data_IF_122854832523
#
_entry.id   IF_122854832523
#
_cell.length_a   1.000
_cell.length_b   1.000
_cell.length_c   1.000
_cell.angle_alpha   90.00
_cell.angle_beta   90.00
_cell.angle_gamma   90.00
#
_symmetry.space_group_name_H-M   'P 1'
#
loop_
_entity.id
_entity.type
_entity.pdbx_description
1 polymer ?
#
# COMPACT_ATOMS: atom_id res chain seq x y z
N UNK A 1 -15.88 -2.68 23.21
CA UNK A 1 -15.17 -2.49 22.57
C UNK A 1 -15.21 -4.08 21.73
N UNK A 2 -14.58 -4.20 20.43
CA UNK A 2 -14.54 -5.25 20.13
C UNK A 2 -12.67 -5.67 20.19
N UNK A 3 -12.78 -7.22 20.96
CA UNK A 3 -11.58 -7.80 21.60
C UNK A 3 -10.86 -8.11 20.39
N UNK A 4 -9.06 -7.54 21.12
CA UNK A 4 -7.53 -7.47 20.34
C UNK A 4 -7.57 -9.59 19.29
N UNK A 5 -7.11 -9.12 18.16
CA UNK A 5 -6.59 -10.43 17.89
C UNK A 5 -5.74 -10.84 18.48
N UNK A 6 -6.07 -12.12 18.92
CA UNK A 6 -4.54 -13.09 20.17
C UNK A 6 -3.75 -13.12 18.61
N UNK A 7 -2.01 -13.10 18.82
CA UNK A 7 -1.45 -13.87 17.71
C UNK A 7 -1.49 -14.89 17.81
N UNK A 8 -2.09 -16.09 18.71
CA UNK A 8 -2.00 -17.07 17.67
C UNK A 8 -3.27 -17.74 16.97
N UNK A 9 -4.06 -16.42 17.28
CA UNK A 9 -5.43 -16.85 16.12
C UNK A 9 -5.16 -16.17 14.92
N UNK A 10 -3.78 -15.54 14.62
CA UNK A 10 -3.65 -15.02 13.29
C UNK A 10 -3.27 -16.01 12.08
N UNK A 11 -3.36 -15.99 11.37
CA UNK A 11 -2.46 -17.30 10.51
C UNK A 11 -1.92 -16.00 9.58
N UNK A 12 -0.76 -16.29 9.25
CA UNK A 12 0.07 -15.74 8.50
C UNK A 12 0.76 -16.29 7.08
N UNK A 13 -0.25 -15.80 6.02
CA UNK A 13 -0.32 -16.29 4.48
C UNK A 13 1.28 -16.17 4.26
N UNK A 14 1.95 -17.12 3.80
CA UNK A 14 3.43 -17.45 3.62
C UNK A 14 3.31 -17.86 2.32
N UNK A 15 2.38 -17.99 1.38
CA UNK A 15 2.48 -18.22 -0.09
C UNK A 15 2.11 -16.74 -0.83
N UNK A 16 2.18 -16.72 -2.08
CA UNK A 16 2.16 -15.75 -3.36
C UNK A 16 0.74 -15.48 -3.42
N UNK A 17 -0.44 -16.01 -3.06
CA UNK A 17 -2.12 -16.15 -3.26
C UNK A 17 -2.75 -15.72 -1.78
N UNK A 18 -2.89 -14.52 -1.47
CA UNK A 18 -3.94 -14.01 -0.46
C UNK A 18 -5.19 -14.17 -0.58
N UNK A 19 -5.68 -14.84 0.47
CA UNK A 19 -7.43 -14.73 0.03
C UNK A 19 -8.43 -14.57 1.33
N UNK A 20 -8.57 -13.30 1.56
CA UNK A 20 -9.86 -13.11 2.90
C UNK A 20 -10.68 -12.50 2.47
N UNK A 21 -11.87 -14.40 2.22
CA UNK A 21 -13.47 -13.55 1.95
C UNK A 21 -14.24 -13.21 3.10
N UNK A 22 -13.48 -13.09 4.52
CA UNK A 22 -14.30 -12.80 5.99
C UNK A 22 -13.29 -11.44 6.00
N UNK A 23 -13.63 -10.05 6.13
CA UNK A 23 -12.69 -9.06 6.18
C UNK A 23 -12.69 -8.92 7.62
N UNK A 24 -11.83 -9.14 8.34
CA UNK A 24 -11.19 -8.75 9.60
C UNK A 24 -12.02 -7.72 10.58
N UNK A 25 -12.26 -7.91 11.68
CA UNK A 25 -13.14 -6.77 12.39
C UNK A 25 -13.12 -6.92 13.49
N UNK A 26 -11.88 -7.21 14.28
CA UNK A 26 -11.59 -6.55 15.54
C UNK A 26 -10.74 -5.55 15.66
N UNK A 27 -10.43 -5.20 17.08
CA UNK A 27 -10.16 -3.48 17.30
C UNK A 27 -11.42 -2.29 16.53
N UNK A 28 -11.04 -1.73 15.88
CA UNK A 28 -11.89 -0.63 15.60
C UNK A 28 -11.74 -0.49 13.85
N UNK A 29 -11.18 -1.49 13.34
CA UNK A 29 -11.57 -1.82 11.71
C UNK A 29 -12.94 -1.65 11.15
N UNK A 30 -13.21 -1.03 10.27
CA UNK A 30 -14.52 -1.30 9.42
C UNK A 30 -14.82 -0.80 8.29
N UNK A 31 -15.14 -1.26 7.38
CA UNK A 31 -15.24 -0.98 6.24
C UNK A 31 -15.96 0.11 5.33
N UNK A 32 -16.83 0.83 6.31
CA UNK A 32 -17.46 2.77 6.27
C UNK A 32 -16.25 3.43 4.94
N UNK A 33 -15.42 3.34 5.78
CA UNK A 33 -13.87 4.33 4.49
C UNK A 33 -13.91 3.40 2.81
N UNK A 34 -14.03 3.98 1.96
CA UNK A 34 -14.21 3.29 0.59
C UNK A 34 -12.62 2.96 0.14
N UNK A 35 -12.31 2.34 -0.05
CA UNK A 35 -11.01 1.97 -0.79
C UNK A 35 -9.53 1.74 0.28
N UNK A 36 -10.65 1.42 1.66
CA UNK A 36 -9.37 1.27 2.22
C UNK A 36 -8.85 -0.63 2.06
N UNK A 37 -7.98 -1.08 2.29
CA UNK A 37 -7.87 -2.61 2.24
C UNK A 37 -8.28 -3.44 4.08
N UNK A 38 -8.11 -4.79 3.48
CA UNK A 38 -8.30 -5.79 4.43
C UNK A 38 -7.40 -5.79 5.44
N UNK A 39 -8.03 -5.44 6.95
CA UNK A 39 -6.89 -5.54 8.29
C UNK A 39 -6.03 -6.98 7.95
N UNK A 40 -6.28 -7.79 7.61
CA UNK A 40 -5.41 -8.72 7.20
C UNK A 40 -4.25 -8.74 6.48
N UNK A 41 -4.54 -7.49 5.46
CA UNK A 41 -2.85 -7.46 4.09
C UNK A 41 -1.99 -6.92 5.37
N UNK A 42 -2.26 -5.31 6.13
CA UNK A 42 -1.10 -5.06 6.73
C UNK A 42 -0.61 -5.85 8.02
N UNK A 43 -1.97 -6.23 8.62
CA UNK A 43 -1.59 -7.36 9.63
C UNK A 43 -0.06 -8.24 8.84
N UNK A 44 -0.35 -9.28 8.27
CA UNK A 44 0.41 -9.90 7.41
C UNK A 44 1.99 -9.39 7.62
N UNK A 45 1.69 -8.19 6.73
CA UNK A 45 2.88 -7.37 6.41
C UNK A 45 3.98 -7.31 7.69
N UNK A 46 3.27 -6.67 8.57
CA UNK A 46 4.11 -6.68 9.79
C UNK A 46 4.61 -7.33 10.12
N UNK A 47 3.75 -8.60 10.92
CA UNK A 47 4.22 -9.72 10.92
C UNK A 47 4.91 -10.59 10.04
N UNK A 48 5.69 -10.38 9.07
CA UNK A 48 6.71 -10.75 7.83
C UNK A 48 7.85 -10.17 7.81
N UNK A 49 7.68 -8.90 7.99
CA UNK A 49 8.83 -7.99 7.18
C UNK A 49 8.76 -6.74 8.43
N UNK A 50 8.50 -6.89 9.63
CA UNK A 50 8.64 -6.01 10.94
C UNK A 50 8.87 -6.80 12.41
N UNK A 51 9.90 -6.29 13.07
CA UNK A 51 9.80 -6.61 14.64
C UNK A 51 8.91 -5.94 15.40
N UNK A 52 8.70 -5.69 16.75
CA UNK A 52 8.10 -4.68 17.43
C UNK A 52 9.63 -4.02 17.65
N UNK A 53 9.10 -2.29 18.22
CA UNK A 53 9.66 -1.31 18.00
C UNK A 53 9.80 -0.72 16.39
N UNK A 54 10.05 -1.49 15.65
CA UNK A 54 10.22 -1.05 14.04
C UNK A 54 9.36 -0.06 14.01
N UNK A 55 9.33 0.98 12.63
CA UNK A 55 9.00 2.05 12.69
C UNK A 55 8.46 1.40 11.17
N UNK A 56 6.69 1.77 11.03
CA UNK A 56 6.02 1.45 10.11
C UNK A 56 5.76 2.93 9.15
N UNK A 57 5.79 2.97 8.30
CA UNK A 57 5.16 4.24 7.83
C UNK A 57 4.03 3.50 6.62
N UNK A 58 2.78 4.29 6.43
CA UNK A 58 2.00 4.61 5.50
C UNK A 58 1.65 5.86 4.73
N UNK A 59 2.51 6.37 3.85
CA UNK A 59 1.96 7.33 3.22
C UNK A 59 1.07 8.05 2.56
N UNK A 60 0.12 7.08 2.53
CA UNK A 60 -1.29 7.18 2.06
C UNK A 60 -2.23 6.77 2.70
N UNK A 61 -2.30 6.94 4.25
CA UNK A 61 -2.73 6.33 5.51
C UNK A 61 -4.69 6.14 5.39
N UNK A 62 -5.09 6.75 4.32
CA UNK A 62 -6.66 6.58 4.18
C UNK A 62 -7.15 6.67 5.99
N UNK A 63 -8.29 5.68 5.93
CA UNK A 63 -9.12 5.53 7.47
C UNK A 63 -8.09 5.05 8.29
N UNK A 64 -6.69 4.69 8.18
CA UNK A 64 -5.90 4.61 9.38
C UNK A 64 -5.98 2.67 9.40
N UNK A 65 -5.60 1.83 8.55
CA UNK A 65 -6.16 0.40 8.94
C UNK A 65 -4.76 0.46 9.00
N UNK A 66 -3.49 0.69 8.12
CA UNK A 66 -2.24 0.13 8.87
C UNK A 66 -1.99 0.71 9.81
N UNK A 67 -2.29 1.72 10.32
CA UNK A 67 -1.98 2.06 11.95
C UNK A 67 -2.25 1.63 12.85
N UNK A 68 -3.53 1.10 12.61
CA UNK A 68 -4.11 0.07 13.70
C UNK A 68 -3.39 -1.00 13.75
N UNK A 69 -2.91 -1.57 12.83
CA UNK A 69 -2.42 -2.63 13.13
C UNK A 69 -0.69 -2.82 13.73
N UNK A 70 -0.20 -1.71 12.93
CA UNK A 70 1.33 -1.12 13.24
C UNK A 70 0.87 -0.69 15.22
N UNK A 71 0.17 -0.04 15.60
CA UNK A 71 -0.43 0.27 16.92
C UNK A 71 -0.15 -0.86 17.86
N UNK A 72 -1.24 -1.28 17.41
CA UNK A 72 -1.84 -3.29 18.11
C UNK A 72 -0.60 -4.10 18.24
N UNK A 73 0.39 -4.60 17.07
CA UNK A 73 1.09 -4.90 17.04
C UNK A 73 2.77 -4.52 17.79
N UNK A 74 2.56 -3.34 18.18
CA UNK A 74 4.00 -2.76 19.22
C UNK A 74 5.07 -2.60 18.29
N UNK A 75 4.16 -1.73 16.85
CA UNK A 75 5.78 -0.60 15.92
C UNK A 75 5.38 0.47 16.45
N UNK A 76 6.43 1.27 16.09
CA UNK A 76 5.73 2.95 16.14
C UNK A 76 5.64 3.24 14.62
N UNK A 77 4.16 3.54 14.46
CA UNK A 77 3.29 4.46 13.33
C UNK A 77 3.47 5.42 12.62
N UNK A 78 4.08 5.63 11.32
CA UNK A 78 3.54 7.31 11.22
C UNK A 78 2.96 6.98 9.87
N UNK A 79 1.67 7.98 9.30
CA UNK A 79 0.94 7.83 8.98
C UNK A 79 0.38 9.24 8.27
N UNK A 80 0.84 9.76 6.79
CA UNK A 80 0.33 10.46 5.89
C UNK A 80 -0.92 10.69 5.64
N UNK A 81 -1.49 11.67 5.50
CA UNK A 81 -3.03 11.65 4.28
C UNK A 81 -2.66 13.25 3.41
N UNK A 82 -3.14 13.47 2.79
CA UNK A 82 -3.17 15.02 2.13
C UNK A 82 -4.36 15.84 2.54
N UNK A 83 -5.51 14.67 2.46
CA UNK A 83 -6.99 15.22 3.10
C UNK A 83 -6.75 15.09 4.68
N UNK A 84 -6.54 16.49 5.37
CA UNK A 84 -7.14 16.70 6.73
C UNK A 84 -7.96 15.98 7.39
N UNK A 85 -9.32 16.10 7.02
CA UNK A 85 -10.09 15.56 6.89
C UNK A 85 -10.31 13.61 7.38
N UNK A 86 -9.35 13.07 6.87
CA UNK A 86 -9.14 11.79 6.54
C UNK A 86 -7.62 11.61 7.25
N UNK A 87 -6.94 12.28 7.56
CA UNK A 87 -6.07 12.04 8.91
C UNK A 87 -6.83 12.32 10.22
N UNK A 88 -7.49 13.13 10.25
CA UNK A 88 -8.72 13.06 11.45
C UNK A 88 -9.21 11.80 11.76
N UNK A 89 -10.36 11.18 10.73
CA UNK A 89 -10.40 9.58 10.68
C UNK A 89 -9.71 8.96 11.23
N UNK A 90 -8.20 8.29 10.35
CA UNK A 90 -7.26 7.70 11.10
C UNK A 90 -6.85 7.99 12.42
N UNK A 91 -6.81 9.16 13.02
CA UNK A 91 -6.67 9.61 14.28
C UNK A 91 -7.69 8.88 15.18
N UNK A 92 -8.93 9.39 15.28
CA UNK A 92 -9.92 9.03 15.79
C UNK A 92 -9.95 7.37 15.44
N UNK A 93 -9.39 6.53 14.46
CA UNK A 93 -9.62 5.05 13.95
C UNK A 93 -8.61 4.35 15.16
N UNK A 94 -7.26 5.26 15.31
CA UNK A 94 -6.58 4.90 16.18
C UNK A 94 -6.57 4.61 17.98
N UNK A 95 -7.82 5.27 18.44
CA UNK A 95 -8.39 5.93 19.75
C UNK A 95 -8.91 4.27 20.31
N UNK A 96 -7.84 3.58 20.67
CA UNK A 96 -8.34 2.39 21.39
C UNK A 96 -6.50 2.15 22.15
N UNK A 97 -7.14 1.15 23.26
CA UNK A 97 -5.65 0.74 23.85
C UNK A 97 -5.46 -0.80 24.20
N UNK A 98 -4.68 -1.37 24.15
CA UNK A 98 -3.63 -2.65 24.46
C UNK A 98 -2.54 -2.80 24.74
N UNK A 99 -2.18 -4.03 25.00
CA UNK A 99 -1.17 -4.41 25.98
C UNK A 99 0.05 -3.86 25.70
N UNK A 100 0.52 -3.95 23.93
CA UNK A 100 1.49 -3.34 23.36
C UNK A 100 1.45 -1.95 23.25
N UNK A 101 0.31 -1.63 22.61
CA UNK A 101 -0.01 -0.86 21.96
C UNK A 101 1.10 0.52 21.80
N UNK A 102 1.71 1.01 20.52
CA UNK A 102 2.48 2.18 20.63
C UNK A 102 1.75 3.49 19.47
N UNK A 103 1.59 4.59 20.35
CA UNK A 103 0.50 5.49 19.71
C UNK A 103 0.79 5.98 17.94
N UNK A 104 0.14 6.16 17.35
CA UNK A 104 0.99 5.92 15.96
C UNK A 104 0.65 7.79 15.67
N UNK A 105 1.85 8.44 14.79
CA UNK A 105 2.19 9.64 14.21
C UNK A 105 1.50 10.17 13.32
N UNK A 106 -0.12 10.44 13.09
CA UNK A 106 -1.03 10.95 11.88
C UNK A 106 -1.10 12.37 11.64
N UNK A 107 -0.48 13.06 10.84
CA UNK A 107 -0.03 13.77 9.84
C UNK A 107 -0.35 13.91 8.85
N UNK A 108 -1.47 15.49 8.30
CA UNK A 108 -1.41 15.62 6.70
C UNK A 108 0.12 15.95 6.26
N UNK A 109 0.13 15.58 4.96
CA UNK A 109 1.17 15.75 4.46
C UNK A 109 1.15 14.80 2.69
N UNK A 110 2.31 15.12 1.38
CA UNK A 110 2.18 14.85 0.63
C UNK A 110 3.07 13.30 0.24
N UNK A 111 2.79 12.31 -0.03
CA UNK A 111 3.47 10.98 -0.11
C UNK A 111 4.75 11.83 -1.19
N UNK A 112 4.24 11.93 -2.17
CA UNK A 112 5.72 12.55 -3.11
C UNK A 112 6.46 13.33 -2.26
N UNK A 113 6.45 13.91 -1.02
CA UNK A 113 7.50 14.79 -1.12
C UNK A 113 7.61 14.80 1.34
N UNK A 114 8.17 13.35 1.39
CA UNK A 114 8.19 13.44 3.26
C UNK A 114 8.98 13.62 3.77
N UNK A 115 9.19 15.49 4.09
CA UNK A 115 10.57 15.96 4.03
C UNK A 115 10.73 15.79 5.79
N UNK A 116 9.55 15.76 6.68
CA UNK A 116 9.11 15.55 7.78
C UNK A 116 9.97 13.86 8.67
N UNK A 117 10.48 12.81 7.30
CA UNK A 117 11.09 11.90 7.46
C UNK A 117 12.22 11.64 7.18
N UNK A 118 13.56 11.44 7.95
CA UNK A 118 14.55 11.42 7.76
C UNK A 118 14.93 10.50 6.52
N UNK A 119 16.18 10.44 6.31
CA UNK A 119 16.68 9.51 5.31
C UNK A 119 16.88 7.85 6.23
N UNK A 120 16.71 6.85 5.18
CA UNK A 120 17.12 6.22 5.99
C UNK A 120 16.64 5.66 7.43
N UNK A 121 15.22 6.16 7.87
CA UNK A 121 14.85 6.07 8.93
C UNK A 121 13.14 4.97 9.44
N UNK A 122 12.86 4.37 8.36
CA UNK A 122 11.53 3.61 8.24
C UNK A 122 12.07 2.39 8.22
N UNK A 123 11.62 1.55 8.89
CA UNK A 123 11.86 -0.39 8.86
C UNK A 123 11.06 -0.97 8.04
N UNK A 124 9.46 -0.35 7.88
CA UNK A 124 8.61 -0.98 6.97
C UNK A 124 7.60 0.17 6.17
N UNK A 125 7.69 0.15 4.83
CA UNK A 125 6.44 1.01 4.16
C UNK A 125 5.56 -0.63 3.36
N UNK A 126 4.10 0.07 4.13
CA UNK A 126 3.27 -0.52 3.75
C UNK A 126 1.84 0.48 3.51
N UNK A 127 1.74 0.57 2.27
CA UNK A 127 0.59 1.58 1.45
C UNK A 127 -0.30 0.97 0.70
N UNK A 128 -1.11 1.51 0.19
CA UNK A 128 -2.37 1.30 -0.71
C UNK A 128 -2.89 2.76 -0.94
N UNK A 129 -2.08 3.09 -2.39
CA UNK A 129 -2.39 4.57 -3.06
C UNK A 129 -3.95 4.14 -3.68
N UNK A 130 -4.23 5.47 -4.11
CA UNK A 130 -5.76 5.18 -5.41
C UNK A 130 -5.31 5.11 -6.55
N UNK A 131 -6.45 4.46 -7.18
CA UNK A 131 -5.96 3.56 -8.42
C UNK A 131 -6.85 4.67 -9.29
N UNK A 132 -6.12 5.68 -10.15
CA UNK A 132 -6.47 6.90 -10.52
C UNK A 132 -7.64 7.84 -9.89
N UNK A 133 -8.25 7.88 -11.02
CA UNK A 133 -9.52 8.85 -10.54
C UNK A 133 -10.63 7.74 -10.39
N UNK A 134 -10.97 6.36 -10.10
CA UNK A 134 -11.87 5.65 -9.59
C UNK A 134 -12.79 5.98 -8.38
N UNK A 135 -11.93 6.15 -7.82
CA UNK A 135 -12.61 7.14 -5.94
C UNK A 135 -11.80 8.18 -5.92
N UNK A 136 -12.59 8.97 -5.92
CA UNK A 136 -12.52 10.26 -4.76
C UNK A 136 -12.60 10.25 -3.68
N UNK A 137 -11.68 10.87 -2.86
CA UNK A 137 -11.33 10.72 -1.57
C UNK A 137 -11.12 12.20 -1.07
N UNK A 138 -11.52 12.32 0.16
CA UNK A 138 -12.27 13.37 0.45
C UNK A 138 -13.34 14.41 0.11
N UNK A 139 -13.68 15.18 0.77
CA UNK A 139 -14.70 16.50 0.54
C UNK A 139 -14.74 17.66 -0.48
N UNK A 140 -13.07 17.94 -0.65
CA UNK A 140 -12.36 18.83 -1.49
C UNK A 140 -11.68 18.52 -2.62
N UNK A 141 -11.48 19.53 -3.60
CA UNK A 141 -10.20 19.09 -4.61
C UNK A 141 -8.70 19.86 -3.50
N UNK A 142 -7.73 18.70 -3.66
CA UNK A 142 -6.75 19.08 -2.75
C UNK A 142 -5.25 19.04 -4.13
N UNK A 143 -4.43 20.24 -4.39
CA UNK A 143 -3.73 20.27 -4.97
C UNK A 143 -2.55 18.75 -4.80
N UNK A 144 -2.52 17.82 -6.03
CA UNK A 144 -1.09 17.01 -5.25
C UNK A 144 -1.81 16.03 -5.37
N UNK A 145 -3.59 15.84 -5.08
CA UNK A 145 -4.06 14.53 -4.71
C UNK A 145 -3.99 13.79 -6.30
N UNK A 146 -3.67 12.31 -5.85
CA UNK A 146 -3.17 11.51 -7.11
C UNK A 146 -4.75 10.76 -7.19
N UNK A 147 -6.01 10.73 -6.56
CA UNK A 147 -7.29 10.29 -7.12
C UNK A 147 -8.19 10.83 -7.98
N UNK A 148 -7.43 12.35 -8.15
CA UNK A 148 -7.73 13.68 -9.23
C UNK A 148 -6.87 12.78 -10.31
N UNK A 149 -6.33 12.19 -10.94
CA UNK A 149 -5.41 12.00 -12.01
C UNK A 149 -5.97 11.33 -12.79
N UNK A 150 -6.92 11.54 -13.83
CA UNK A 150 -7.57 10.63 -15.03
C UNK A 150 -6.40 9.96 -15.85
N UNK A 151 -5.49 10.65 -16.38
CA UNK A 151 -4.26 10.28 -16.99
C UNK A 151 -3.33 9.01 -16.50
N UNK A 152 -2.88 7.98 -16.84
CA UNK A 152 -1.80 7.06 -16.53
C UNK A 152 -0.95 7.55 -16.63
N UNK A 153 -0.11 8.51 -17.44
CA UNK A 153 0.86 8.56 -17.78
C UNK A 153 1.03 9.68 -16.53
N UNK A 154 0.20 10.61 -16.71
CA UNK A 154 0.64 11.87 -15.34
C UNK A 154 0.50 11.02 -14.02
N UNK A 155 -0.11 9.75 -13.57
CA UNK A 155 -0.44 9.27 -12.69
C UNK A 155 0.97 8.72 -12.02
N UNK A 156 1.53 7.90 -13.17
CA UNK A 156 2.60 7.75 -13.18
C UNK A 156 4.15 8.00 -12.60
N UNK A 157 3.84 9.31 -13.39
CA UNK A 157 5.06 10.50 -12.80
C UNK A 157 4.65 10.85 -11.60
N UNK A 158 3.47 10.75 -10.88
CA UNK A 158 3.03 11.37 -9.67
C UNK A 158 3.89 10.18 -9.00
N UNK A 159 3.35 8.86 -9.07
CA UNK A 159 4.05 7.71 -8.25
C UNK A 159 5.31 7.68 -8.52
N UNK A 160 6.00 7.85 -9.39
CA UNK A 160 7.27 7.89 -9.46
C UNK A 160 8.28 8.93 -8.24
N UNK A 161 8.01 9.85 -8.19
CA UNK A 161 7.88 11.03 -7.15
C UNK A 161 7.70 10.16 -5.41
N UNK A 162 6.20 9.14 -5.22
CA UNK A 162 6.31 8.91 -4.39
C UNK A 162 7.47 7.46 -4.11
N UNK A 163 7.53 6.92 -4.82
CA UNK A 163 8.66 5.82 -5.30
C UNK A 163 10.28 6.32 -4.66
N UNK A 164 10.22 7.72 -4.98
CA UNK A 164 11.48 8.31 -4.85
C UNK A 164 11.67 8.63 -3.68
N UNK A 165 10.72 8.98 -2.74
CA UNK A 165 10.53 9.37 -1.40
C UNK A 165 10.43 8.11 -0.60
N UNK A 166 9.77 7.16 -0.90
CA UNK A 166 9.66 5.54 0.27
C UNK A 166 11.18 5.00 -0.32
N UNK A 167 11.78 5.11 -1.17
CA UNK A 167 12.97 5.10 -1.32
C UNK A 167 14.07 5.34 -0.47
N UNK A 168 14.16 7.01 -0.47
CA UNK A 168 15.21 7.98 0.37
C UNK A 168 14.51 7.41 1.77
N UNK A 169 13.86 7.10 2.28
CA UNK A 169 13.07 7.11 3.65
C UNK A 169 13.07 5.79 4.45
N UNK A 170 13.13 4.52 3.67
CA UNK A 170 13.43 3.34 3.82
C UNK A 170 14.97 2.81 4.07
N UNK A 171 15.10 2.46 5.23
CA UNK A 171 16.44 1.87 5.99
C UNK A 171 17.11 0.68 4.60
N UNK A 172 18.69 0.78 4.37
CA UNK A 172 18.70 -0.04 3.52
C UNK A 172 18.35 -1.71 4.00
N UNK A 173 18.26 -2.58 3.27
CA UNK A 173 17.70 -4.18 3.09
C UNK A 173 16.20 -4.18 3.31
N UNK A 174 15.57 -3.02 3.86
CA UNK A 174 14.45 -3.18 4.21
C UNK A 174 13.50 -3.18 3.28
N UNK A 175 12.16 -3.38 3.84
CA UNK A 175 11.12 -3.42 2.83
C UNK A 175 9.90 -2.42 2.14
N UNK A 176 9.15 -2.55 1.13
CA UNK A 176 8.25 -1.63 0.62
C UNK A 176 7.18 -2.00 0.27
N UNK A 177 6.08 -2.42 0.62
CA UNK A 177 4.55 -2.96 0.17
C UNK A 177 3.67 -2.21 -0.68
N UNK A 178 3.47 -2.33 -1.34
CA UNK A 178 2.28 -1.11 -2.09
C UNK A 178 1.15 -2.07 -2.62
N UNK A 179 -0.07 -2.44 -2.36
CA UNK A 179 -1.18 -2.93 -3.04
C UNK A 179 -2.18 -1.91 -4.36
N UNK A 180 -1.89 -2.29 -5.00
CA UNK A 180 -2.76 -1.50 -6.55
C UNK A 180 -3.15 -2.76 -7.24
N UNK A 181 -4.11 -2.34 -7.60
CA UNK A 181 -4.98 -3.07 -8.82
C UNK A 181 -5.03 -2.35 -10.19
N UNK A 182 -5.78 -3.32 -11.03
CA UNK A 182 -5.76 -2.75 -12.33
C UNK A 182 -6.96 -2.35 -12.80
N UNK A 183 -7.33 -1.90 -13.90
CA UNK A 183 -8.30 -1.19 -14.54
C UNK A 183 -8.81 -1.87 -15.89
N UNK A 184 -10.34 -1.18 -16.09
CA UNK A 184 -10.71 -1.07 -17.56
C UNK A 184 -10.63 0.21 -18.07
N UNK A 185 -10.67 0.81 -19.36
CA UNK A 185 -11.28 1.45 -20.01
C UNK A 185 -11.70 1.33 -21.38
N UNK A 186 -12.62 1.33 -21.95
CA UNK A 186 -13.38 1.21 -23.41
C UNK A 186 -13.39 -0.21 -23.33
N UNK A 187 -13.49 -1.15 -22.26
CA UNK A 187 -13.81 -2.67 -22.16
C UNK A 187 -12.59 -3.09 -22.60
N UNK A 188 -11.17 -2.55 -22.43
CA UNK A 188 -9.64 -3.25 -22.64
C UNK A 188 -8.86 -2.85 -21.50
N UNK A 189 -8.20 -4.12 -21.09
CA UNK A 189 -7.29 -3.81 -19.74
C UNK A 189 -6.23 -3.23 -19.83
N UNK A 190 -6.32 -2.15 -18.73
CA UNK A 190 -4.92 -0.65 -18.21
C UNK A 190 -4.67 -1.70 -16.87
N UNK A 191 -2.99 -1.77 -17.77
CA UNK A 191 -1.88 -2.54 -16.65
C UNK A 191 -1.31 -1.31 -15.55
N UNK A 192 -2.21 -1.10 -14.51
CA UNK A 192 -1.83 -0.43 -13.99
C UNK A 192 -0.92 -0.36 -12.61
N UNK A 193 -1.01 -1.62 -12.14
CA UNK A 193 -0.27 -2.43 -11.43
C UNK A 193 1.18 -2.35 -11.65
N UNK A 194 1.24 -3.02 -13.25
CA UNK A 194 2.57 -3.05 -13.70
C UNK A 194 3.48 -1.79 -13.78
N UNK A 195 2.62 -0.69 -14.20
CA UNK A 195 2.95 0.32 -14.50
C UNK A 195 3.59 1.12 -13.72
N UNK A 196 3.20 1.03 -12.24
CA UNK A 196 3.19 1.51 -10.88
C UNK A 196 4.76 0.79 -10.20
N UNK A 197 4.71 -0.76 -10.88
CA UNK A 197 5.63 -1.75 -10.20
C UNK A 197 6.75 -0.93 -11.04
N UNK A 198 7.01 -0.65 -12.23
CA UNK A 198 7.97 -0.40 -13.21
C UNK A 198 8.10 1.44 -12.40
N UNK A 199 7.64 2.31 -12.27
CA UNK A 199 8.11 3.11 -10.96
C UNK A 199 8.62 3.22 -9.68
N UNK A 200 8.74 2.34 -8.96
CA UNK A 200 9.44 1.37 -7.98
C UNK A 200 10.72 0.88 -8.32
N UNK A 201 10.73 0.33 -9.43
CA UNK A 201 12.12 -0.36 -9.89
C UNK A 201 12.99 0.61 -10.51
N UNK A 202 12.50 1.87 -11.25
CA UNK A 202 13.24 2.87 -11.85
C UNK A 202 13.81 3.85 -10.59
N UNK A 203 13.52 3.53 -9.28
CA UNK A 203 13.71 4.44 -8.08
C UNK A 203 14.68 3.31 -7.47
N UNK A 204 15.09 2.57 -7.90
CA UNK A 204 16.02 1.50 -7.44
C UNK A 204 15.88 0.49 -6.43
N UNK A 205 14.61 0.14 -6.73
CA UNK A 205 14.10 -1.10 -5.55
C UNK A 205 14.38 -2.39 -6.57
N UNK A 206 14.38 -3.61 -5.96
CA UNK A 206 14.11 -5.04 -6.00
C UNK A 206 12.96 -5.39 -5.95
N UNK A 207 12.59 -6.00 -6.83
CA UNK A 207 10.85 -6.90 -6.76
C UNK A 207 11.39 -7.66 -6.03
N UNK A 208 10.92 -7.92 -4.84
CA UNK A 208 11.03 -9.18 -3.73
C UNK A 208 9.96 -10.25 -4.51
N UNK A 209 8.98 -10.17 -4.35
CA UNK A 209 7.62 -10.69 -4.29
C UNK A 209 6.31 -10.19 -5.16
N UNK A 210 5.25 -10.81 -5.71
CA UNK A 210 4.19 -10.08 -6.59
C UNK A 210 3.17 -11.14 -5.50
N UNK A 211 2.39 -10.70 -4.66
CA UNK A 211 1.25 -11.22 -4.27
C UNK A 211 -0.11 -11.29 -4.88
N UNK A 212 -0.57 -12.38 -5.04
CA UNK A 212 -2.21 -12.42 -5.82
C UNK A 212 -3.22 -12.05 -4.73
N UNK A 213 -3.76 -10.58 -4.28
CA UNK A 213 -4.61 -10.51 -3.35
C UNK A 213 -5.93 -10.80 -4.38
N UNK A 214 -6.26 -12.23 -4.20
CA UNK A 214 -7.99 -12.28 -4.44
C UNK A 214 -8.81 -11.02 -3.61
N UNK A 215 -9.67 -10.77 -4.80
CA UNK A 215 -11.05 -9.63 -3.91
C UNK A 215 -12.06 -10.40 -4.06
N UNK A 216 -12.72 -10.11 -2.38
CA UNK A 216 -14.17 -10.78 -2.66
C UNK A 216 -15.51 -9.78 -2.62
N UNK A 217 -16.41 -10.06 -2.92
CA UNK A 217 -17.61 -9.28 -2.64
C UNK A 217 -17.34 -7.97 -3.29
N UNK A 218 -16.67 -7.95 -4.46
CA UNK A 218 -16.74 -6.29 -5.02
C UNK A 218 -17.60 -5.97 -5.88
N UNK A 219 -18.70 -4.67 -5.59
CA UNK A 219 -19.66 -4.23 -5.87
C UNK A 219 -19.37 -4.15 -7.64
N UNK A 220 -18.58 -3.35 -7.88
CA UNK A 220 -17.88 -3.73 -9.65
C UNK A 220 -18.38 -4.66 -10.31
N UNK A 221 -17.53 -5.84 -9.60
CA UNK A 221 -17.93 -6.90 -10.07
C UNK A 221 -19.37 -8.01 -10.36
N UNK A 222 -20.20 -7.12 -9.64
CA UNK A 222 -21.45 -7.56 -9.13
C UNK A 222 -22.29 -6.41 -10.51
N UNK A 223 -21.62 -5.63 -10.40
CA UNK A 223 -22.51 -4.63 -11.70
C UNK A 223 -21.91 -5.24 -12.97
N UNK A 224 -20.87 -5.31 -12.95
CA UNK A 224 -20.20 -6.12 -14.74
C UNK A 224 -21.12 -7.47 -14.95
N UNK A 225 -20.87 -8.40 -13.85
CA UNK A 225 -21.63 -9.55 -13.37
C UNK A 225 -23.04 -10.44 -14.48
N UNK A 226 -23.82 -9.06 -14.06
CA UNK A 226 -25.13 -9.17 -14.65
C UNK A 226 -25.04 -8.55 -16.25
N UNK A 227 -24.36 -8.12 -16.62
CA UNK A 227 -23.94 -7.25 -18.13
C UNK A 227 -23.73 -8.49 -19.28
N UNK A 228 -24.10 -8.51 -20.20
CA UNK A 228 -23.48 -9.21 -21.42
C UNK A 228 -22.33 -8.55 -21.78
N UNK A 229 -20.88 -9.15 -22.06
CA UNK A 229 -19.20 -8.48 -22.08
C UNK A 229 -18.78 -9.69 -22.56
N UNK A 230 -17.50 -9.02 -23.23
CA UNK A 230 -16.62 -9.68 -24.25
C UNK A 230 -15.15 -9.81 -23.64
N UNK A 231 -15.20 -9.52 -21.87
CA UNK A 231 -14.23 -9.54 -21.44
C UNK A 231 -14.45 -9.96 -20.04
N UNK A 232 -13.25 -10.65 -19.18
CA UNK A 232 -13.09 -10.87 -17.97
C UNK A 232 -13.10 -10.59 -17.07
N UNK A 233 -13.67 -10.18 -15.93
CA UNK A 233 -14.05 -9.65 -14.87
C UNK A 233 -12.59 -9.56 -13.51
N UNK A 234 -12.05 -8.52 -13.47
CA UNK A 234 -10.68 -8.46 -12.56
C UNK A 234 -10.89 -8.94 -11.40
N UNK A 235 -10.76 -9.74 -10.66
CA UNK A 235 -10.73 -10.35 -9.09
C UNK A 235 -9.38 -10.47 -8.58
N UNK A 236 -8.87 -9.72 -8.56
CA UNK A 236 -7.61 -9.62 -8.02
C UNK A 236 -6.83 -8.41 -7.64
N UNK A 237 -5.96 -7.90 -7.11
CA UNK A 237 -4.92 -7.05 -6.60
C UNK A 237 -3.48 -7.18 -7.05
N UNK A 238 -3.25 -6.98 -7.15
CA UNK A 238 -1.26 -6.95 -6.85
C UNK A 238 -0.65 -6.41 -6.06
N UNK A 239 -0.02 -6.92 -4.99
CA UNK A 239 0.61 -6.51 -3.45
C UNK A 239 2.09 -6.93 -3.90
N UNK A 240 2.93 -5.45 -4.52
CA UNK A 240 4.26 -6.14 -4.50
C UNK A 240 5.26 -5.67 -3.70
N UNK A 241 5.91 -6.61 -3.39
CA UNK A 241 6.96 -6.02 -1.85
C UNK A 241 8.01 -6.21 -2.58
N UNK A 242 8.51 -4.67 -2.55
CA UNK A 242 10.03 -3.93 -2.93
C UNK A 242 11.02 -4.35 -2.03
N UNK A 243 12.03 -4.57 -1.74
CA UNK A 243 13.04 -4.01 -1.18
C UNK A 243 14.31 -3.53 -1.79
N UNK A 244 14.32 -2.61 -0.42
CA UNK A 244 15.64 -1.44 -0.57
C UNK A 244 17.34 -2.40 -0.34
N UNK A 245 18.15 -2.16 -1.62
CA UNK A 245 19.10 -2.61 -1.70
C UNK A 245 20.36 -2.26 -0.29
N UNK A 246 20.71 -3.41 0.46
CA UNK A 246 21.39 -3.41 1.70
C UNK A 246 22.77 -2.11 1.39
N UNK A 247 23.21 -1.68 2.00
CA UNK A 247 24.54 -1.20 2.19
C UNK A 247 25.91 -2.04 1.86
N UNK A 248 26.73 -1.60 0.53
CA UNK A 248 27.28 -2.86 -0.03
C UNK A 248 26.94 -3.94 -0.66
N UNK A 249 25.82 -3.83 -0.63
CA UNK A 249 25.24 -5.14 -1.41
C UNK A 249 25.39 -5.40 -3.23
N UNK A 250 25.94 -6.18 -3.69
CA UNK A 250 26.46 -6.10 -4.95
C UNK A 250 25.10 -6.48 -5.75
N UNK A 251 24.43 -5.19 -6.60
CA UNK A 251 23.02 -5.57 -7.34
C UNK A 251 22.86 -6.30 -8.16
N UNK A 252 24.38 -6.46 -9.05
CA UNK A 252 24.38 -7.49 -10.43
C UNK A 252 23.76 -9.00 -9.96
N UNK A 253 23.27 -9.42 -8.81
CA UNK A 253 22.89 -10.56 -8.43
C UNK A 253 21.85 -10.70 -8.56
N UNK A 254 21.09 -9.63 -8.32
CA UNK A 254 19.70 -9.28 -8.42
C UNK A 254 19.26 -8.49 -9.77
N UNK A 255 19.92 -8.14 -11.13
CA UNK A 255 19.50 -7.85 -12.35
C UNK A 255 18.74 -8.01 -12.62
N UNK A 256 18.09 -9.44 -12.76
CA UNK A 256 16.70 -9.54 -13.18
C UNK A 256 15.33 -9.61 -12.43
N UNK A 257 15.37 -8.77 -11.42
CA UNK A 257 14.90 -8.39 -10.28
C UNK A 257 14.71 -6.83 -10.61
N UNK A 258 15.37 -6.31 -11.19
CA UNK A 258 15.29 -4.70 -10.87
C UNK A 258 15.02 -4.25 -12.28
N UNK A 259 14.61 -2.94 -12.32
CA UNK A 259 15.00 -2.80 -13.81
C UNK A 259 15.87 -2.42 -14.81
N UNK A 260 15.45 -3.21 -15.96
CA UNK A 260 16.79 -3.48 -16.82
C UNK A 260 16.96 -2.54 -17.66
N UNK A 261 18.02 -1.73 -17.69
CA UNK A 261 18.28 -0.46 -18.53
C UNK A 261 18.54 -0.81 -19.68
N UNK A 262 18.92 -2.04 -20.09
CA UNK A 262 19.82 -2.72 -21.50
C UNK A 262 19.01 -2.74 -22.20
N UNK A 263 17.31 -2.62 -22.00
CA UNK A 263 15.96 -2.74 -22.91
C UNK A 263 15.92 -1.72 -23.84
N UNK A 264 16.55 -0.89 -23.34
CA UNK A 264 15.96 0.73 -24.16
C UNK A 264 17.08 1.19 -25.24
N UNK A 265 18.52 0.45 -25.25
CA UNK A 265 19.74 1.07 -26.07
C UNK A 265 20.03 0.57 -27.40
N UNK A 266 18.90 -0.31 -27.78
CA UNK A 266 18.83 -1.01 -29.19
C UNK A 266 17.44 -0.54 -29.82
N UNK A 267 17.89 0.73 -30.31
CA UNK A 267 17.12 1.30 -31.50
C UNK A 267 18.26 2.72 -32.05
#
# INVERSE_FOLDING_TARGET
>A
MKSELKDEEFQVQTTTVWSFPNRGKWLTHNAKYRGNWAPQIPSNLIRLYSKEDDTVLDPMVGSGTTMIEAKSLGRQGIGFDIHSEVVKLAQESCKFDCEKCIEPVIKQGDARSLKSVENDSIDLIATHPPYLNIIKYGSKTVDGDLSGISSLSKFCDEIEKVACECYRVLKPGKYCAILIGDTRRRRHYVPLAFSVMQRFLKAGFILKEDVIKVQHNCATTRYWGAQDKDFLLIMHEHLFIFRKPADGENKSIFKDSMLNTDLGQNE
#
